data_IF_957166522063
#
_entry.id   IF_957166522063
#
_cell.length_a   1.000
_cell.length_b   1.000
_cell.length_c   1.000
_cell.angle_alpha   90.00
_cell.angle_beta   90.00
_cell.angle_gamma   90.00
#
_symmetry.space_group_name_H-M   'P 1'
#
loop_
_entity.id
_entity.type
_entity.pdbx_description
1 polymer ?
#
# COMPACT_ATOMS: atom_id res chain seq x y z
N UNK A 1 -47.63 -27.67 -17.81
CA UNK A 1 -45.90 -27.12 -17.74
C UNK A 1 -45.61 -28.65 -17.27
N UNK A 2 -44.51 -29.29 -17.33
CA UNK A 2 -43.77 -30.48 -16.71
C UNK A 2 -42.96 -29.78 -15.49
N UNK A 3 -43.23 -30.78 -14.46
CA UNK A 3 -42.58 -30.42 -13.34
C UNK A 3 -41.22 -29.83 -13.32
N UNK A 4 -40.22 -30.79 -14.28
CA UNK A 4 -38.96 -30.32 -14.64
C UNK A 4 -38.39 -28.50 -14.78
N UNK A 5 -39.86 -28.25 -15.79
CA UNK A 5 -39.34 -27.00 -15.99
C UNK A 5 -39.92 -25.56 -14.92
N UNK A 6 -40.75 -26.12 -14.09
CA UNK A 6 -40.87 -25.14 -12.64
C UNK A 6 -39.70 -25.49 -12.05
N UNK A 7 -39.37 -26.06 -11.80
CA UNK A 7 -38.23 -26.62 -10.81
C UNK A 7 -36.64 -25.43 -11.31
N UNK A 8 -36.52 -25.81 -12.80
CA UNK A 8 -35.55 -24.95 -13.44
C UNK A 8 -35.95 -23.54 -13.31
N UNK A 9 -37.12 -23.30 -13.18
CA UNK A 9 -37.41 -21.68 -13.51
C UNK A 9 -37.29 -21.14 -11.45
N UNK A 10 -37.85 -21.81 -10.83
CA UNK A 10 -37.17 -21.58 -9.55
C UNK A 10 -35.70 -21.68 -8.98
N UNK A 11 -35.16 -22.85 -9.77
CA UNK A 11 -33.73 -22.56 -9.36
C UNK A 11 -32.95 -21.45 -9.80
N UNK A 12 -33.37 -20.92 -11.16
CA UNK A 12 -32.61 -19.67 -11.54
C UNK A 12 -33.02 -18.28 -10.99
N UNK A 13 -34.63 -18.59 -10.47
CA UNK A 13 -34.74 -17.25 -10.11
C UNK A 13 -34.42 -17.16 -8.38
N UNK A 14 -33.81 -18.76 -7.91
CA UNK A 14 -33.12 -18.23 -6.39
C UNK A 14 -31.98 -17.63 -6.52
N UNK A 15 -31.16 -18.51 -7.76
CA UNK A 15 -29.95 -18.29 -8.09
C UNK A 15 -29.73 -17.08 -8.29
N UNK A 16 -30.77 -15.93 -9.16
CA UNK A 16 -30.60 -14.78 -9.07
C UNK A 16 -30.68 -14.05 -8.24
N UNK A 17 -31.48 -14.22 -7.26
CA UNK A 17 -31.88 -13.42 -6.01
C UNK A 17 -31.21 -13.23 -4.83
N UNK A 18 -30.50 -14.89 -4.54
CA UNK A 18 -28.97 -15.16 -3.94
C UNK A 18 -27.91 -14.13 -4.66
N UNK A 19 -27.68 -14.30 -5.30
CA UNK A 19 -26.49 -13.19 -6.34
C UNK A 19 -26.64 -11.71 -5.81
N UNK A 20 -27.98 -11.48 -6.22
CA UNK A 20 -28.45 -9.69 -5.98
C UNK A 20 -28.00 -9.46 -4.11
N UNK A 21 -28.71 -10.72 -3.38
CA UNK A 21 -28.52 -10.29 -2.21
C UNK A 21 -26.41 -10.79 -1.87
N UNK A 22 -25.87 -11.25 -1.81
CA UNK A 22 -24.70 -11.64 -1.82
C UNK A 22 -23.78 -10.16 -2.03
N UNK A 23 -24.22 -10.03 -3.57
CA UNK A 23 -23.19 -8.55 -3.58
C UNK A 23 -24.11 -7.34 -2.91
N UNK A 24 -25.24 -7.26 -2.32
CA UNK A 24 -24.78 -5.83 -1.45
C UNK A 24 -25.21 -6.56 -0.25
N UNK A 25 -24.77 -7.42 0.27
CA UNK A 25 -23.99 -7.59 1.64
C UNK A 25 -22.65 -7.35 1.70
N UNK A 26 -22.02 -7.77 0.71
CA UNK A 26 -20.62 -7.71 -0.01
C UNK A 26 -20.03 -6.24 -0.29
N UNK A 27 -21.04 -5.40 -1.01
CA UNK A 27 -20.46 -3.97 -0.59
C UNK A 27 -20.97 -3.04 0.73
N UNK A 28 -21.64 -3.45 1.59
CA UNK A 28 -21.95 -3.23 2.62
C UNK A 28 -20.66 -3.40 3.56
N UNK A 29 -20.22 -4.74 3.30
CA UNK A 29 -18.89 -4.82 4.07
C UNK A 29 -17.99 -4.32 4.12
N UNK A 30 -17.30 -3.97 2.67
CA UNK A 30 -16.36 -2.96 2.08
C UNK A 30 -16.70 -1.60 2.54
N UNK A 31 -18.00 -1.05 2.52
CA UNK A 31 -18.23 0.52 2.87
C UNK A 31 -17.75 0.40 5.15
N UNK A 32 -17.98 -0.79 5.86
CA UNK A 32 -17.47 -0.87 6.58
C UNK A 32 -15.63 -0.97 6.60
N UNK A 33 -15.24 -1.47 5.69
CA UNK A 33 -13.88 -1.18 5.56
C UNK A 33 -13.27 -0.08 5.77
N UNK A 34 -14.09 0.27 4.68
CA UNK A 34 -12.98 2.26 4.43
C UNK A 34 -12.93 3.34 5.72
N UNK A 35 -14.24 2.95 6.58
CA UNK A 35 -14.27 4.03 7.69
C UNK A 35 -13.07 3.15 8.23
N UNK A 36 -12.53 2.23 8.42
CA UNK A 36 -10.62 1.54 9.41
C UNK A 36 -10.35 2.31 8.34
N UNK A 37 -10.27 2.32 6.98
CA UNK A 37 -8.64 2.27 6.60
C UNK A 37 -8.58 4.09 6.59
N UNK A 38 -10.06 4.77 6.57
CA UNK A 38 -9.16 6.17 6.77
C UNK A 38 -8.73 6.54 8.29
N UNK A 39 -9.21 5.61 9.08
CA UNK A 39 -8.54 5.86 10.03
C UNK A 39 -7.16 5.71 10.52
N UNK A 40 -6.84 4.42 9.67
CA UNK A 40 -5.20 4.51 9.43
C UNK A 40 -4.50 5.56 8.85
N UNK A 41 -5.08 5.63 8.16
CA UNK A 41 -4.08 6.88 7.23
C UNK A 41 -4.45 8.24 8.18
N UNK A 42 -5.35 8.69 8.60
CA UNK A 42 -4.94 9.67 9.43
C UNK A 42 -3.74 9.50 10.39
N UNK A 43 -4.16 8.40 10.75
CA UNK A 43 -2.57 8.03 12.62
C UNK A 43 -1.04 8.22 11.52
N UNK A 44 -1.02 7.37 10.13
CA UNK A 44 0.27 7.44 9.24
C UNK A 44 0.49 9.03 9.06
N UNK A 45 -0.26 9.61 8.78
CA UNK A 45 -0.04 11.41 8.36
C UNK A 45 0.64 12.13 9.58
N UNK A 46 0.38 11.53 10.72
CA UNK A 46 0.63 12.59 11.88
C UNK A 46 1.98 12.05 12.03
N UNK A 47 2.50 11.03 12.27
CA UNK A 47 4.02 9.74 12.43
C UNK A 47 4.56 10.31 11.04
N UNK A 48 4.44 10.58 9.48
CA UNK A 48 5.11 11.13 8.31
C UNK A 48 5.30 12.55 9.21
N UNK A 49 4.21 13.31 9.46
CA UNK A 49 4.52 14.89 9.83
C UNK A 49 6.13 14.73 11.19
N UNK A 50 6.02 14.00 11.71
CA UNK A 50 6.97 14.03 13.09
C UNK A 50 8.14 13.93 12.52
N UNK A 51 8.78 11.91 11.46
CA UNK A 51 9.32 12.03 10.92
C UNK A 51 9.96 13.06 9.94
N UNK A 52 9.42 13.79 9.51
CA UNK A 52 9.70 15.00 8.25
C UNK A 52 10.40 16.10 8.99
N UNK A 53 9.72 16.38 10.37
CA UNK A 53 10.40 17.45 11.09
C UNK A 53 11.39 16.90 11.85
N UNK A 54 11.76 15.92 12.19
CA UNK A 54 13.17 15.11 12.93
C UNK A 54 14.58 15.12 11.94
N UNK A 55 13.76 14.45 10.42
CA UNK A 55 14.45 14.56 9.39
C UNK A 55 15.54 16.22 9.01
N UNK A 56 14.37 17.12 9.19
CA UNK A 56 14.86 18.85 8.58
C UNK A 56 16.04 19.00 10.13
N UNK A 57 15.30 18.59 11.15
CA UNK A 57 16.45 18.94 11.95
C UNK A 57 17.91 18.36 12.14
N UNK A 58 18.12 16.95 11.53
CA UNK A 58 19.15 16.32 11.90
C UNK A 58 19.63 17.32 10.68
N UNK A 59 19.13 17.43 9.56
CA UNK A 59 19.93 17.59 8.37
C UNK A 59 20.04 19.23 8.41
N UNK A 60 19.33 20.15 9.32
CA UNK A 60 20.12 21.59 9.69
C UNK A 60 21.61 21.33 10.73
N UNK A 61 21.45 20.29 11.54
CA UNK A 61 22.50 20.07 12.17
C UNK A 61 23.27 19.57 11.89
N UNK A 62 23.54 18.70 11.02
CA UNK A 62 24.46 18.52 9.34
C UNK A 62 25.05 19.68 8.99
N UNK A 63 24.27 20.76 8.41
CA UNK A 63 25.09 21.33 7.76
C UNK A 63 25.89 22.62 8.76
N UNK A 64 25.37 22.79 10.07
CA UNK A 64 25.79 23.40 10.84
C UNK A 64 27.47 22.71 11.12
N UNK A 65 27.61 21.42 11.49
CA UNK A 65 28.58 20.91 11.52
C UNK A 65 29.68 20.93 10.31
N UNK A 66 29.24 21.00 9.21
CA UNK A 66 29.77 21.09 7.85
C UNK A 66 30.39 22.88 7.95
N UNK A 67 29.86 23.29 8.38
CA UNK A 67 30.43 24.85 8.11
C UNK A 67 31.86 25.23 9.01
N UNK A 68 31.51 23.83 9.88
CA UNK A 68 32.75 24.33 10.93
C UNK A 68 34.09 23.19 10.45
N UNK A 69 33.75 22.14 9.92
CA UNK A 69 34.48 21.12 9.96
C UNK A 69 34.08 21.04 7.61
N UNK A 70 34.66 21.26 6.76
CA UNK A 70 34.64 20.73 5.37
C UNK A 70 35.28 19.83 5.53
N UNK A 71 34.74 18.24 5.96
CA UNK A 71 34.71 17.26 5.91
C UNK A 71 35.09 16.87 4.15
N UNK A 72 35.77 16.53 3.15
CA UNK A 72 36.05 16.26 2.34
C UNK A 72 34.70 15.01 2.08
N UNK A 73 33.71 14.85 1.06
CA UNK A 73 33.42 13.17 0.96
C UNK A 73 34.23 12.41 1.26
N UNK A 74 34.37 11.42 1.78
CA UNK A 74 35.11 10.33 1.56
C UNK A 74 34.16 9.33 0.46
N UNK A 75 35.57 9.52 -0.73
CA UNK A 75 34.96 9.14 -2.05
C UNK A 75 35.04 7.20 -1.95
N UNK A 76 34.13 6.92 -1.25
CA UNK A 76 33.05 5.55 -0.90
C UNK A 76 31.91 5.92 -1.66
N UNK A 77 31.68 6.42 -2.48
CA UNK A 77 30.19 6.59 -3.26
C UNK A 77 30.40 5.04 -3.79
N UNK A 78 29.36 4.07 -3.93
CA UNK A 78 30.12 2.59 -4.85
C UNK A 78 28.33 3.13 -5.80
N UNK A 79 28.71 3.87 -6.67
CA UNK A 79 28.28 4.10 -7.72
C UNK A 79 29.04 3.16 -8.37
N UNK A 80 28.32 1.99 -9.06
CA UNK A 80 28.41 1.00 -9.93
C UNK A 80 28.95 0.00 -9.31
N UNK A 81 28.26 -1.42 -9.02
CA UNK A 81 28.81 -2.70 -9.16
C UNK A 81 29.25 -2.85 -10.31
N UNK A 82 30.74 -3.69 -10.67
CA UNK A 82 31.30 -4.24 -11.19
C UNK A 82 30.15 -4.86 -12.22
N UNK A 83 30.18 -4.64 -13.44
CA UNK A 83 29.80 -5.46 -14.36
C UNK A 83 30.57 -6.84 -14.25
N UNK A 84 30.24 -7.87 -13.65
CA UNK A 84 30.82 -9.26 -13.88
C UNK A 84 30.96 -9.84 -15.17
N UNK A 85 31.38 -9.64 -16.02
CA UNK A 85 31.95 -10.33 -17.34
C UNK A 85 33.29 -10.94 -16.81
N UNK A 86 33.35 -12.25 -17.10
CA UNK A 86 34.13 -13.19 -16.52
C UNK A 86 33.42 -14.59 -16.72
N UNK A 87 32.71 -15.79 -17.63
CA UNK A 87 33.51 -16.66 -18.00
C UNK A 87 33.82 -17.21 -17.37
N UNK A 88 32.45 -18.54 -18.00
CA UNK A 88 32.57 -20.17 -17.27
C UNK A 88 32.48 -20.74 -18.28
N UNK A 89 33.49 -22.03 -18.18
CA UNK A 89 34.10 -23.21 -19.10
C UNK A 89 32.85 -23.48 -20.22
#
# INVERSE_FOLDING_TARGET
MSRASKLTLAATGLGTAGIIYFVHWAQEQEKVSMHKAVEQDMEKQRIRRERQAEFEMQRALEQEYLKLQKVSPSADDPKGGPANQGQGS
#
